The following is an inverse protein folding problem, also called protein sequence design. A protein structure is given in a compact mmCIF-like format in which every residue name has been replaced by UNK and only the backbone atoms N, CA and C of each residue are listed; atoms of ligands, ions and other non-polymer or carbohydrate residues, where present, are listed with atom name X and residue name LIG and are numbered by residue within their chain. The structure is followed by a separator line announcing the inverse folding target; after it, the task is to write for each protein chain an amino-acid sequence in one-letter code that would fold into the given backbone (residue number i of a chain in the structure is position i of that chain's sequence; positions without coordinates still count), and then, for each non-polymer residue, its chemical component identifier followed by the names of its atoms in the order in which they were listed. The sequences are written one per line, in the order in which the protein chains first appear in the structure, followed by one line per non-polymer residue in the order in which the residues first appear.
data_IF_748089412087
#
_entry.id   IF_748089412087
#
_cell.length_a   1.000
_cell.length_b   1.000
_cell.length_c   1.000
_cell.angle_alpha   90.00
_cell.angle_beta   90.00
_cell.angle_gamma   90.00
#
_symmetry.space_group_name_H-M   'P 1'
#
loop_
_entity.id
_entity.type
_entity.pdbx_description
1 polymer ?
#
# COMPACT_ATOMS: atom_id res chain seq x y z
N UNK A 1 24.77 0.53 16.39
CA UNK A 1 24.28 1.40 16.82
C UNK A 1 23.60 2.51 15.80
N UNK A 2 22.37 2.42 16.15
CA UNK A 2 21.61 3.44 14.92
C UNK A 2 20.97 4.69 15.53
N UNK A 3 22.07 5.41 14.78
CA UNK A 3 22.12 7.41 15.48
C UNK A 3 20.94 7.87 14.78
N UNK A 4 20.51 8.41 15.92
CA UNK A 4 18.67 8.84 15.87
C UNK A 4 19.03 10.28 14.82
N UNK A 5 19.74 10.66 14.72
CA UNK A 5 20.16 11.98 13.66
C UNK A 5 20.59 11.41 12.13
N UNK A 6 20.53 10.27 12.07
CA UNK A 6 20.83 9.29 10.63
C UNK A 6 19.94 10.04 9.51
N UNK A 7 18.90 9.46 10.08
CA UNK A 7 17.57 10.08 9.02
C UNK A 7 17.12 11.13 8.84
N UNK A 8 17.52 12.11 9.39
CA UNK A 8 17.40 13.03 9.18
C UNK A 8 18.65 14.23 8.10
N UNK A 9 19.62 13.56 8.34
CA UNK A 9 21.03 13.68 8.09
C UNK A 9 20.50 13.22 5.94
N UNK A 10 20.34 11.71 6.17
CA UNK A 10 20.09 11.37 4.50
C UNK A 10 18.60 12.35 3.80
N UNK A 11 17.61 12.37 4.74
CA UNK A 11 16.72 13.26 3.77
C UNK A 11 17.24 14.89 3.84
N UNK A 12 18.15 15.10 4.29
CA UNK A 12 18.66 16.60 3.77
C UNK A 12 19.52 16.60 2.34
N UNK A 13 20.10 15.09 2.44
CA UNK A 13 21.15 15.04 1.19
C UNK A 13 20.54 14.23 0.07
N UNK A 14 19.27 13.66 0.21
CA UNK A 14 18.27 13.11 -0.53
C UNK A 14 17.60 14.76 -1.02
N UNK A 15 17.38 15.47 -0.26
CA UNK A 15 16.17 16.39 -0.80
C UNK A 15 17.46 17.80 -1.35
N UNK A 16 18.76 17.72 -1.37
CA UNK A 16 20.03 18.41 -1.84
C UNK A 16 20.09 17.81 -3.49
N UNK A 17 19.91 16.16 -3.46
CA UNK A 17 20.41 15.62 -4.85
C UNK A 17 19.12 15.92 -5.50
N UNK A 18 17.89 15.73 -5.14
CA UNK A 18 16.86 16.16 -5.80
C UNK A 18 16.41 17.35 -6.35
N UNK A 19 16.56 18.43 -5.87
CA UNK A 19 16.78 19.75 -5.98
C UNK A 19 18.01 20.39 -7.53
N UNK A 20 18.89 19.45 -7.58
CA UNK A 20 19.88 20.03 -8.10
C UNK A 20 19.31 18.77 -9.17
N UNK A 21 18.61 17.94 -9.04
CA UNK A 21 18.22 16.79 -10.49
C UNK A 21 17.24 17.92 -11.30
N UNK A 22 16.54 18.58 -10.74
CA UNK A 22 15.42 19.04 -11.07
C UNK A 22 15.66 19.79 -12.01
N UNK A 23 17.13 20.55 -11.91
CA UNK A 23 17.95 21.51 -13.02
C UNK A 23 17.59 20.41 -14.77
N UNK A 24 18.06 19.20 -14.61
CA UNK A 24 18.30 18.53 -15.63
C UNK A 24 17.18 17.93 -15.98
N UNK A 25 15.75 17.81 -15.59
CA UNK A 25 14.41 16.98 -15.88
C UNK A 25 13.18 17.68 -15.87
N UNK A 26 12.62 17.93 -17.37
CA UNK A 26 11.68 18.33 -17.80
C UNK A 26 10.16 17.57 -17.23
N UNK A 27 9.36 18.97 -16.44
CA UNK A 27 8.31 18.71 -15.89
C UNK A 27 7.06 18.11 -16.71
N UNK A 28 6.26 17.26 -16.88
CA UNK A 28 5.40 16.92 -16.95
C UNK A 28 3.84 17.08 -17.01
N UNK A 29 3.63 17.78 -18.01
CA UNK A 29 1.84 18.39 -18.21
C UNK A 29 0.87 17.64 -18.08
N UNK A 30 0.15 17.83 -17.40
CA UNK A 30 -0.64 16.96 -16.98
C UNK A 30 -3.06 17.15 -17.81
N UNK A 31 -2.03 18.77 -18.20
CA UNK A 31 -3.32 19.25 -18.85
C UNK A 31 -4.19 20.32 -17.13
N UNK A 32 -5.32 20.96 -17.55
CA UNK A 32 -5.42 21.81 -16.60
C UNK A 32 -4.61 22.76 -15.31
N UNK A 33 -3.75 23.18 -15.89
CA UNK A 33 -2.63 24.09 -15.42
C UNK A 33 -1.53 23.47 -14.39
N UNK A 34 -1.76 22.07 -14.35
CA UNK A 34 -0.55 21.69 -13.14
C UNK A 34 0.14 20.74 -14.14
N UNK A 35 1.67 20.70 -13.82
CA UNK A 35 2.52 19.88 -14.12
C UNK A 35 3.48 18.91 -12.88
N UNK A 36 3.25 17.56 -12.98
CA UNK A 36 4.03 16.41 -12.20
C UNK A 36 5.64 17.18 -12.22
N UNK A 37 6.23 16.52 -10.34
CA UNK A 37 8.01 17.38 -10.48
C UNK A 37 8.33 15.94 -11.49
N UNK A 38 9.46 16.02 -11.55
CA UNK A 38 10.11 14.97 -12.66
C UNK A 38 10.55 14.16 -12.15
N UNK A 39 10.65 14.20 -10.40
CA UNK A 39 11.25 13.00 -9.54
C UNK A 39 10.38 13.19 -8.56
N UNK A 40 10.68 11.78 -8.18
CA UNK A 40 9.50 11.40 -6.78
C UNK A 40 10.47 10.75 -5.98
N UNK A 41 10.74 10.74 -5.05
CA UNK A 41 12.21 9.95 -4.02
C UNK A 41 11.08 9.72 -2.53
N UNK A 42 11.41 8.59 -2.32
CA UNK A 42 11.05 7.80 -0.26
C UNK A 42 12.02 7.03 0.11
N UNK A 43 12.89 7.93 0.41
CA UNK A 43 14.16 8.06 0.97
C UNK A 43 15.30 7.48 -0.21
N UNK A 44 15.32 6.25 0.16
CA UNK A 44 16.13 5.80 -1.08
C UNK A 44 15.89 5.52 -1.96
N UNK A 45 14.44 5.06 -2.16
CA UNK A 45 13.39 5.11 -3.72
C UNK A 45 13.43 5.96 -4.37
N UNK A 46 14.59 6.13 -5.10
CA UNK A 46 14.50 7.47 -5.93
C UNK A 46 14.31 7.57 -7.19
N UNK A 47 13.79 7.99 -8.16
CA UNK A 47 13.36 8.04 -9.40
C UNK A 47 14.30 8.89 -10.40
N UNK A 48 15.56 8.81 -9.82
CA UNK A 48 16.95 10.43 -10.55
C UNK A 48 17.93 8.89 -11.08
N UNK A 49 18.92 9.56 -11.71
CA UNK A 49 20.50 8.92 -12.85
C UNK A 49 20.86 9.94 -12.30
N UNK A 50 22.17 9.47 -11.11
CA UNK A 50 23.18 10.85 -11.01
C UNK A 50 24.24 10.35 -10.81
N UNK A 51 25.18 10.13 -11.64
CA UNK A 51 26.58 9.53 -11.50
C UNK A 51 27.60 10.92 -10.30
N UNK A 52 27.25 11.93 -10.09
CA UNK A 52 27.81 13.03 -9.56
C UNK A 52 27.53 12.92 -7.98
N UNK A 53 26.45 12.18 -7.58
CA UNK A 53 26.63 11.61 -6.13
C UNK A 53 27.35 10.63 -5.71
N UNK A 54 28.26 10.05 -5.99
CA UNK A 54 28.99 9.15 -5.74
C UNK A 54 28.27 8.06 -5.18
N UNK A 55 26.72 7.89 -5.71
CA UNK A 55 25.84 6.77 -4.95
C UNK A 55 25.36 5.83 -6.18
N UNK A 56 25.93 4.73 -6.05
CA UNK A 56 25.43 3.73 -6.95
C UNK A 56 23.93 3.05 -7.17
N UNK A 57 23.23 3.04 -8.48
CA UNK A 57 22.38 1.91 -7.71
C UNK A 57 22.10 1.09 -8.58
N UNK A 58 21.40 0.33 -7.49
CA UNK A 58 21.50 -1.68 -7.85
C UNK A 58 20.91 -1.73 -8.68
N UNK A 59 21.42 -2.51 -10.01
CA UNK A 59 20.70 -3.19 -11.06
C UNK A 59 19.19 -4.05 -10.76
N UNK A 60 20.08 -4.98 -10.07
CA UNK A 60 18.72 -5.50 -9.49
C UNK A 60 17.20 -5.09 -8.75
N UNK A 61 17.66 -4.26 -8.15
CA UNK A 61 16.44 -3.30 -7.13
C UNK A 61 15.53 -2.49 -8.56
N UNK A 62 16.40 -1.66 -9.27
CA UNK A 62 15.75 -0.88 -10.37
C UNK A 62 14.66 -1.67 -11.39
N UNK A 63 13.51 -0.82 -11.89
CA UNK A 63 12.68 -1.45 -12.71
C UNK A 63 12.58 -0.24 -13.58
N UNK A 64 12.25 -0.32 -14.96
CA UNK A 64 11.82 0.49 -15.73
C UNK A 64 10.73 0.64 -16.66
N UNK A 65 10.02 1.63 -16.51
CA UNK A 65 8.60 1.88 -17.18
C UNK A 65 8.31 3.15 -17.91
N UNK A 66 8.41 2.80 -19.34
CA UNK A 66 8.36 3.69 -19.97
C UNK A 66 7.21 4.06 -21.03
N UNK A 67 6.22 5.09 -20.97
CA UNK A 67 5.09 5.29 -21.36
C UNK A 67 4.98 6.42 -22.69
N UNK A 68 5.39 6.15 -23.77
CA UNK A 68 4.35 6.80 -25.06
C UNK A 68 3.07 7.11 -25.32
N UNK A 69 2.45 8.56 -25.39
CA UNK A 69 1.10 8.53 -25.81
C UNK A 69 0.05 7.10 -25.44
N UNK A 70 0.17 7.09 -23.78
CA UNK A 70 -0.44 6.27 -23.02
C UNK A 70 -0.35 4.68 -23.26
N UNK A 71 0.36 4.37 -24.00
CA UNK A 71 0.90 3.11 -24.07
C UNK A 71 2.51 2.43 -23.84
N UNK A 72 2.58 1.74 -23.08
CA UNK A 72 3.86 0.86 -22.45
C UNK A 72 4.87 1.35 -23.98
N UNK A 73 6.07 1.68 -23.61
CA UNK A 73 6.86 2.20 -24.50
C UNK A 73 8.09 0.57 -24.21
N UNK A 74 8.65 -0.22 -25.03
CA UNK A 74 8.97 -1.39 -24.49
C UNK A 74 10.55 -1.36 -25.44
N UNK A 75 10.89 -0.01 -26.50
CA UNK A 75 11.73 -0.06 -26.95
C UNK A 75 12.89 0.81 -27.15
N UNK A 76 12.29 2.06 -25.82
CA UNK A 76 13.19 2.71 -25.12
C UNK A 76 14.09 1.61 -24.26
N UNK A 77 15.53 1.96 -24.00
CA UNK A 77 16.12 0.70 -23.16
C UNK A 77 16.97 2.19 -21.91
N UNK A 78 16.78 1.47 -20.88
CA UNK A 78 18.12 2.32 -19.90
C UNK A 78 19.17 1.38 -19.38
N UNK A 79 20.26 2.13 -19.31
CA UNK A 79 21.59 0.99 -18.55
C UNK A 79 21.73 1.70 -17.34
N UNK A 80 22.16 1.55 -16.44
CA UNK A 80 22.37 1.43 -14.89
C UNK A 80 23.86 0.89 -14.87
N UNK A 81 24.87 0.86 -14.46
CA UNK A 81 26.28 0.55 -14.15
C UNK A 81 26.30 -0.91 -15.31
N UNK A 82 26.25 0.09 -16.49
CA UNK A 82 26.38 -1.53 -17.33
C UNK A 82 25.56 -2.29 -17.91
N UNK A 83 24.92 -2.44 -16.85
CA UNK A 83 23.64 -3.22 -16.67
C UNK A 83 22.38 -2.91 -17.56
N UNK A 84 21.60 -3.50 -18.16
CA UNK A 84 20.31 -3.36 -18.86
C UNK A 84 18.90 -3.24 -17.79
N UNK A 85 18.10 -2.51 -17.53
CA UNK A 85 17.56 -2.52 -16.32
C UNK A 85 16.14 -3.13 -17.00
N UNK A 86 15.61 -4.23 -16.25
CA UNK A 86 14.87 -4.90 -16.63
C UNK A 86 13.28 -3.98 -16.54
N UNK A 87 12.55 -4.10 -17.53
CA UNK A 87 11.00 -3.39 -17.96
C UNK A 87 10.03 -4.10 -16.76
N UNK A 88 9.22 -3.33 -16.15
CA UNK A 88 8.07 -3.65 -14.93
C UNK A 88 7.28 -4.81 -15.60
N UNK A 89 7.29 -4.84 -16.96
CA UNK A 89 6.80 -5.88 -17.53
C UNK A 89 7.49 -7.49 -17.22
N UNK A 90 8.67 -7.36 -17.75
CA UNK A 90 9.56 -8.80 -17.34
C UNK A 90 9.50 -9.04 -15.93
N UNK A 91 9.15 -8.13 -14.73
CA UNK A 91 9.52 -8.31 -13.64
C UNK A 91 8.52 -7.45 -12.67
N UNK A 92 7.78 -7.44 -12.06
CA UNK A 92 7.40 -6.26 -11.43
C UNK A 92 7.98 -5.69 -10.54
N UNK A 93 7.59 -4.49 -9.37
CA UNK A 93 8.50 -3.94 -8.56
C UNK A 93 7.23 -3.75 -7.42
N UNK A 94 7.98 -4.25 -6.04
CA UNK A 94 6.89 -3.40 -5.14
C UNK A 94 7.61 -2.03 -4.47
N UNK A 95 6.93 -1.13 -4.32
CA UNK A 95 7.59 0.22 -4.13
C UNK A 95 6.29 0.45 -2.63
N UNK A 96 6.61 1.24 -2.03
CA UNK A 96 6.15 1.38 -0.69
C UNK A 96 4.87 0.49 -0.36
N UNK A 97 4.72 -0.40 -0.60
CA UNK A 97 3.80 -2.15 -0.55
C UNK A 97 3.14 -2.06 -1.23
N UNK A 98 2.95 -1.60 -2.11
CA UNK A 98 2.44 -1.35 -3.47
C UNK A 98 3.28 -2.43 -4.82
N UNK A 99 2.37 -3.28 -5.80
CA UNK A 99 2.94 -3.79 -6.21
C UNK A 99 2.69 -3.03 -7.53
N UNK A 100 3.37 -3.05 -8.79
CA UNK A 100 3.50 -2.58 -10.30
C UNK A 100 3.73 -3.59 -11.03
N UNK A 101 2.95 -3.61 -12.22
CA UNK A 101 2.78 -4.35 -12.91
C UNK A 101 2.67 -4.13 -14.50
N UNK A 102 2.64 -4.71 -15.43
CA UNK A 102 2.77 -4.08 -16.69
C UNK A 102 0.93 -3.77 -16.71
N UNK A 103 -0.54 -5.04 -16.15
CA UNK A 103 -1.74 -4.33 -16.28
C UNK A 103 -1.92 -3.33 -15.48
N UNK A 104 -1.42 -2.50 -14.51
CA UNK A 104 -1.30 -1.48 -13.81
C UNK A 104 -2.99 -1.59 -12.84
N UNK A 105 -3.24 -2.40 -12.67
CA UNK A 105 -4.90 -2.86 -12.39
C UNK A 105 -4.39 -3.69 -10.86
N UNK A 106 -5.94 -2.98 -10.31
CA UNK A 106 -5.88 -3.24 -9.01
C UNK A 106 -6.80 -4.95 -8.49
N UNK A 107 -7.36 -5.19 -9.62
CA UNK A 107 -8.33 -6.05 -9.48
C UNK A 107 -8.00 -7.69 -9.12
N UNK A 108 -6.80 -8.35 -9.32
CA UNK A 108 -6.15 -9.09 -8.85
C UNK A 108 -5.74 -9.38 -7.05
N UNK A 109 -5.08 -8.14 -6.68
CA UNK A 109 -4.85 -7.50 -5.11
C UNK A 109 -6.64 -7.86 -4.39
N UNK A 110 -7.12 -8.09 -4.83
CA UNK A 110 -8.48 -8.33 -3.94
C UNK A 110 -8.59 -9.62 -3.97
N UNK A 111 -8.67 -10.45 -4.38
CA UNK A 111 -8.18 -11.84 -4.30
C UNK A 111 -7.17 -12.52 -3.71
N UNK A 112 -5.77 -11.95 -3.83
CA UNK A 112 -4.97 -12.11 -3.11
C UNK A 112 -4.88 -11.44 -1.67
N UNK A 113 -5.97 -10.28 -1.59
CA UNK A 113 -5.66 -10.05 -0.06
C UNK A 113 -7.22 -10.97 0.80
N UNK A 114 -8.21 -11.51 -0.32
CA UNK A 114 -9.02 -12.26 0.54
C UNK A 114 -8.25 -13.89 0.89
N UNK A 115 -7.17 -14.46 -0.40
CA UNK A 115 -6.45 -15.62 0.17
C UNK A 115 -5.37 -15.33 1.37
N UNK A 116 -5.30 -14.56 1.37
CA UNK A 116 -4.24 -14.07 2.58
C UNK A 116 -5.02 -13.88 3.83
N UNK A 117 -6.18 -13.21 4.02
CA UNK A 117 -6.90 -13.23 5.23
C UNK A 117 -6.83 -14.96 5.68
N UNK A 118 -7.51 -15.70 4.21
CA UNK A 118 -8.26 -17.10 4.46
C UNK A 118 -6.79 -17.99 5.58
N UNK A 119 -5.52 -17.72 4.56
CA UNK A 119 -4.67 -18.75 5.65
C UNK A 119 -4.11 -18.19 6.80
N UNK A 120 -4.61 -17.18 7.09
CA UNK A 120 -3.69 -16.45 8.07
C UNK A 120 -5.35 -16.49 8.98
N UNK A 121 -6.12 -16.96 8.67
CA UNK A 121 -7.40 -17.20 10.07
C UNK A 121 -7.17 -18.58 10.09
N UNK A 122 -7.37 -19.60 8.91
CA UNK A 122 -6.55 -21.02 9.36
C UNK A 122 -4.90 -21.06 10.22
N UNK A 123 -3.83 -20.49 9.96
CA UNK A 123 -3.25 -20.39 11.09
C UNK A 123 -3.63 -20.02 12.38
N UNK A 124 -4.23 -19.12 12.75
CA UNK A 124 -4.64 -18.45 13.98
C UNK A 124 -5.56 -20.15 14.35
N UNK A 125 -6.31 -20.25 13.80
CA UNK A 125 -7.47 -21.19 13.84
C UNK A 125 -6.28 -22.53 14.34
N UNK A 126 -5.21 -23.20 13.81
CA UNK A 126 -4.72 -24.02 14.11
C UNK A 126 -3.58 -23.88 15.13
N UNK A 127 -3.50 -22.82 15.48
CA UNK A 127 -2.51 -22.63 16.70
C UNK A 127 -3.38 -23.08 18.11
N UNK A 128 -2.56 -23.62 19.59
CA UNK A 128 -2.80 -24.27 20.33
C UNK A 128 -3.35 -23.36 21.10
N UNK A 129 -3.68 -21.65 20.85
CA UNK A 129 -3.93 -21.31 21.72
C UNK A 129 -5.78 -20.70 22.42
N UNK A 130 -5.67 -20.74 23.49
CA UNK A 130 -7.26 -20.52 23.85
C UNK A 130 -7.62 -19.63 22.97
N UNK A 131 -9.28 -19.47 23.06
CA UNK A 131 -10.32 -18.76 21.80
C UNK A 131 -9.81 -17.48 22.34
N UNK A 132 -9.53 -17.02 23.44
CA UNK A 132 -9.94 -15.34 23.51
C UNK A 132 -7.97 -14.73 23.35
N UNK A 133 -7.09 -15.96 23.25
CA UNK A 133 -5.62 -15.23 22.60
C UNK A 133 -6.31 -15.17 20.91
N UNK A 134 -6.50 -16.16 20.86
CA UNK A 134 -6.85 -15.87 19.10
C UNK A 134 -7.47 -14.94 18.64
N UNK A 135 -8.51 -14.48 19.04
CA UNK A 135 -9.29 -12.86 18.68
C UNK A 135 -8.18 -12.06 18.89
N UNK A 136 -7.38 -12.20 20.59
CA UNK A 136 -6.23 -10.79 20.46
C UNK A 136 -5.73 -10.67 18.96
N UNK A 137 -4.95 -12.05 18.76
CA UNK A 137 -3.82 -12.17 17.54
C UNK A 137 -4.83 -11.49 16.21
N UNK A 138 -6.34 -11.81 16.21
CA UNK A 138 -7.03 -11.29 14.93
C UNK A 138 -7.12 -10.02 15.19
N UNK A 139 -7.02 -9.18 16.07
CA UNK A 139 -7.66 -7.85 16.21
C UNK A 139 -6.12 -6.88 16.40
N UNK A 140 -5.42 -7.40 16.86
CA UNK A 140 -3.95 -6.73 16.94
C UNK A 140 -3.09 -7.16 16.17
N UNK A 141 -2.68 -8.44 15.32
CA UNK A 141 -2.07 -8.84 13.98
C UNK A 141 -2.58 -8.75 12.82
N UNK A 142 -4.01 -9.79 12.30
CA UNK A 142 -4.46 -9.80 11.25
C UNK A 142 -5.15 -8.62 10.76
N UNK A 143 -5.92 -8.06 11.37
CA UNK A 143 -6.59 -6.92 10.86
C UNK A 143 -5.61 -5.91 10.66
N UNK A 144 -4.65 -5.22 11.35
CA UNK A 144 -3.85 -4.38 11.17
C UNK A 144 -2.89 -4.74 9.26
N UNK A 145 -3.35 -6.05 9.76
CA UNK A 145 -2.06 -6.49 8.50
C UNK A 145 -2.90 -6.55 7.53
N UNK A 146 -4.30 -6.39 7.10
CA UNK A 146 -5.16 -6.57 6.08
C UNK A 146 -5.62 -5.39 6.11
N UNK A 147 -5.63 -4.51 7.39
CA UNK A 147 -5.91 -2.51 6.77
C UNK A 147 -4.80 -2.24 5.71
N UNK A 148 -3.83 -2.40 5.61
CA UNK A 148 -2.44 -2.02 4.62
C UNK A 148 -2.86 -2.35 3.21
N UNK A 149 -3.30 -3.70 2.83
CA UNK A 149 -3.39 -3.92 1.75
C UNK A 149 -4.93 -3.51 1.23
N UNK A 150 -6.00 -3.08 1.85
CA UNK A 150 -6.94 -2.61 1.75
C UNK A 150 -6.78 -0.76 1.66
N UNK A 151 -6.33 -0.37 2.28
CA UNK A 151 -6.26 0.97 2.01
C UNK A 151 -5.29 1.19 0.89
N UNK A 152 -4.10 0.60 0.62
CA UNK A 152 -3.22 0.77 -0.80
C UNK A 152 -4.09 0.40 -2.17
N UNK A 153 -4.55 -0.50 -1.91
CA UNK A 153 -4.95 -1.17 -3.51
C UNK A 153 -6.97 -0.52 -3.51
N UNK A 154 -7.07 -0.20 -5.05
CA UNK A 154 -8.93 -0.01 -4.96
C UNK A 154 -9.29 -1.55 -4.96
N UNK A 155 -10.40 -1.86 -3.55
CA UNK A 155 -10.61 -3.13 -3.62
C UNK A 155 -11.90 -2.94 -3.40
N UNK A 156 -12.69 -3.75 -4.04
CA UNK A 156 -14.60 -3.56 -4.03
C UNK A 156 -14.97 -3.76 -2.89
N UNK A 157 -15.70 -3.31 -2.07
CA UNK A 157 -16.65 -3.33 -0.91
C UNK A 157 -17.17 -4.35 -0.56
N UNK A 158 -17.34 -5.42 -1.76
CA UNK A 158 -18.15 -6.59 -1.51
C UNK A 158 -16.91 -7.86 -0.97
N UNK A 159 -15.48 -7.69 -1.61
CA UNK A 159 -14.25 -8.16 -1.39
C UNK A 159 -14.27 -8.08 0.40
N UNK A 160 -14.27 -7.23 0.94
CA UNK A 160 -13.94 -6.42 2.17
C UNK A 160 -15.16 -7.35 3.29
N UNK A 161 -16.23 -7.54 2.57
CA UNK A 161 -17.71 -8.06 3.25
C UNK A 161 -17.28 -9.83 3.28
N UNK A 162 -16.80 -10.09 1.69
CA UNK A 162 -16.59 -11.45 1.83
C UNK A 162 -15.26 -12.40 3.13
N UNK A 163 -14.67 -11.00 2.97
CA UNK A 163 -13.27 -11.72 4.54
C UNK A 163 -13.68 -11.53 5.57
N UNK A 164 -14.81 -10.34 5.70
CA UNK A 164 -15.45 -10.60 7.08
C UNK A 164 -16.47 -11.29 7.78
N UNK A 165 -17.03 -11.74 6.72
CA UNK A 165 -18.02 -13.42 6.76
C UNK A 165 -16.56 -14.26 7.45
N UNK A 166 -16.05 -14.70 6.82
CA UNK A 166 -14.99 -15.48 6.89
C UNK A 166 -14.28 -15.34 8.86
N UNK A 167 -14.07 -14.05 8.86
CA UNK A 167 -13.58 -13.00 10.52
C UNK A 167 -14.98 -13.84 11.19
N UNK A 168 -16.18 -13.42 10.88
CA UNK A 168 -17.07 -13.80 11.66
C UNK A 168 -17.60 -15.23 12.05
N UNK A 169 -16.98 -16.13 10.95
CA UNK A 169 -17.21 -17.70 11.06
C UNK A 169 -16.18 -18.40 12.46
N UNK A 170 -14.99 -17.43 12.19
CA UNK A 170 -14.06 -17.90 12.72
C UNK A 170 -13.68 -17.42 14.34
N UNK A 171 -14.57 -16.01 14.35
CA UNK A 171 -14.83 -15.46 15.92
C UNK A 171 -15.76 -16.09 16.81
N UNK A 172 -16.76 -16.49 15.93
CA UNK A 172 -17.95 -16.83 16.67
C UNK A 172 -17.48 -18.51 17.10
N UNK A 173 -16.35 -19.09 16.31
CA UNK A 173 -15.88 -20.50 16.41
C UNK A 173 -14.99 -20.31 18.11
N UNK A 174 -14.37 -19.43 18.21
CA UNK A 174 -13.52 -19.03 18.79
C UNK A 174 -13.77 -18.42 20.47
N UNK A 175 -15.03 -17.66 20.37
CA UNK A 175 -15.68 -17.18 21.74
C UNK A 175 -16.39 -18.18 22.06
N UNK A 176 -16.96 -19.31 21.25
CA UNK A 176 -17.96 -20.47 21.75
C UNK A 176 -19.06 -20.21 21.23
N UNK A 177 -19.37 -18.89 20.52
CA UNK A 177 -20.76 -18.32 20.76
C UNK A 177 -21.52 -19.53 19.69
N UNK A 178 -22.86 -19.19 19.58
CA UNK A 178 -23.48 -20.02 18.65
C UNK A 178 -23.46 -19.64 17.14
N UNK A 179 -23.42 -20.13 15.96
CA UNK A 179 -23.30 -19.70 14.20
C UNK A 179 -23.87 -18.28 14.31
N UNK A 180 -25.65 -18.83 14.57
CA UNK A 180 -26.61 -17.94 14.26
C UNK A 180 -26.37 -16.60 15.24
N UNK A 181 -25.64 -15.70 15.86
CA UNK A 181 -25.31 -15.24 16.51
C UNK A 181 -24.99 -13.75 15.49
N UNK A 182 -25.88 -12.61 15.76
CA UNK A 182 -26.23 -11.92 14.40
C UNK A 182 -24.65 -11.09 15.26
N UNK A 183 -24.50 -10.48 13.62
CA UNK A 183 -22.98 -9.34 13.37
C UNK A 183 -23.35 -8.47 14.46
N UNK A 184 -24.51 -7.97 14.60
CA UNK A 184 -24.81 -6.46 15.78
C UNK A 184 -23.85 -7.29 16.72
N UNK A 185 -24.45 -7.86 17.65
CA UNK A 185 -24.12 -8.11 18.99
C UNK A 185 -22.67 -8.64 19.31
N UNK A 186 -21.81 -8.66 18.20
CA UNK A 186 -20.90 -9.04 18.41
C UNK A 186 -19.98 -7.90 18.13
N UNK A 187 -20.58 -7.10 17.33
CA UNK A 187 -19.93 -5.36 16.83
C UNK A 187 -20.37 -4.34 17.97
N UNK A 188 -21.39 -4.07 18.50
CA UNK A 188 -22.29 -3.38 18.98
C UNK A 188 -21.48 -3.02 20.43
N UNK A 189 -21.24 -1.82 20.57
CA UNK A 189 -20.52 -0.28 21.49
C UNK A 189 -21.17 -0.14 22.30
N UNK A 190 -23.14 0.01 22.24
CA UNK A 190 -23.63 0.58 23.14
C UNK A 190 -24.33 -0.49 23.39
N UNK A 191 -24.36 -2.06 23.43
CA UNK A 191 -24.82 -2.79 24.24
C UNK A 191 -24.21 -2.85 26.18
N UNK A 192 -24.57 -3.97 26.83
CA UNK A 192 -23.92 -4.22 28.37
C UNK A 192 -22.99 -4.85 28.28
N UNK A 193 -22.53 -6.02 27.41
CA UNK A 193 -21.60 -6.55 26.80
C UNK A 193 -20.78 -6.19 25.46
N UNK A 194 -19.61 -5.14 25.69
CA UNK A 194 -18.86 -5.30 24.90
C UNK A 194 -17.88 -5.81 24.45
N UNK A 195 -17.64 -6.24 22.98
CA UNK A 195 -16.26 -6.84 22.96
C UNK A 195 -15.49 -6.26 22.50
N UNK A 196 -13.95 -6.70 22.41
CA UNK A 196 -13.10 -6.03 21.80
C UNK A 196 -12.90 -5.74 20.19
N UNK A 197 -14.10 -6.07 19.29
CA UNK A 197 -13.71 -6.66 17.76
C UNK A 197 -13.93 -5.14 17.21
N UNK A 198 -13.02 -5.32 16.42
CA UNK A 198 -13.23 -3.90 15.00
C UNK A 198 -13.76 -4.50 13.78
N UNK A 199 -14.89 -4.15 13.35
CA UNK A 199 -15.75 -4.54 12.02
C UNK A 199 -14.60 -3.98 10.71
N UNK A 200 -14.08 -4.74 10.23
CA UNK A 200 -13.09 -4.61 9.25
C UNK A 200 -13.99 -3.70 8.31
N UNK A 201 -15.13 -4.08 7.96
CA UNK A 201 -15.93 -2.70 6.71
C UNK A 201 -15.69 -1.10 7.41
N UNK A 202 -16.02 -1.31 8.54
CA UNK A 202 -15.72 0.42 9.35
C UNK A 202 -14.55 1.03 9.00
N UNK A 203 -13.62 -0.08 9.24
CA UNK A 203 -12.27 0.57 9.48
C UNK A 203 -11.70 0.51 7.78
N UNK A 204 -12.47 -0.48 7.00
CA UNK A 204 -11.87 0.15 5.54
C UNK A 204 -12.50 1.45 4.91
N UNK A 205 -13.63 1.70 5.46
CA UNK A 205 -14.66 2.81 4.54
C UNK A 205 -14.19 3.97 5.43
N UNK A 206 -13.40 3.73 6.65
CA UNK A 206 -12.80 4.80 7.52
C UNK A 206 -11.45 5.44 6.86
N UNK A 207 -10.72 4.11 6.67
CA UNK A 207 -9.46 4.45 5.87
C UNK A 207 -9.59 4.89 4.42
N UNK A 208 -10.40 4.49 3.85
CA UNK A 208 -10.65 5.20 2.25
C UNK A 208 -11.13 6.46 2.55
N UNK A 209 -11.86 7.31 3.30
CA UNK A 209 -12.78 8.60 3.73
C UNK A 209 -11.36 9.25 3.91
N UNK A 210 -10.42 8.84 5.03
CA UNK A 210 -9.47 9.82 5.56
C UNK A 210 -8.35 9.90 4.63
N UNK A 211 -8.31 8.91 3.24
CA UNK A 211 -7.54 8.83 2.76
C UNK A 211 -7.56 10.15 1.51
N UNK A 212 -8.84 9.81 1.54
CA UNK A 212 -8.95 10.87 0.54
C UNK A 212 -9.51 12.28 1.09
N UNK A 213 -10.11 12.23 2.09
CA UNK A 213 -9.70 13.71 2.83
C UNK A 213 -8.54 14.41 2.69
N UNK A 214 -7.51 13.26 3.15
CA UNK A 214 -5.82 13.75 3.11
C UNK A 214 -5.37 14.20 2.12
N UNK A 215 -5.91 13.49 0.80
CA UNK A 215 -5.43 14.27 -0.59
C UNK A 215 -6.38 15.30 -1.01
N UNK A 216 -7.42 15.47 -0.50
CA UNK A 216 -8.28 16.96 -0.83
C UNK A 216 -7.83 17.87 -0.21
N UNK A 217 -7.40 17.76 1.23
CA UNK A 217 -6.93 18.20 1.95
C UNK A 217 -5.08 18.53 1.81
N UNK A 218 -4.58 18.64 0.86
CA UNK A 218 -3.08 17.95 0.68
C UNK A 218 -2.68 19.81 0.23
N UNK A 219 -1.73 20.22 0.83
CA UNK A 219 -1.20 21.42 0.49
C UNK A 219 -0.08 21.21 -0.73
N UNK A 220 0.11 20.65 -1.40
CA UNK A 220 0.49 19.72 -2.74
C UNK A 220 -0.36 20.40 -3.75
N UNK A 221 -0.84 21.08 -4.19
CA UNK A 221 -1.54 21.31 -5.99
C UNK A 221 -1.39 20.31 -6.75
N UNK A 222 -0.28 19.36 -6.73
CA UNK A 222 -0.78 18.25 -7.82
C UNK A 222 -1.49 17.38 -7.65
N UNK A 223 -1.40 16.73 -6.26
CA UNK A 223 -1.87 15.77 -5.31
C UNK A 223 -3.28 16.04 -5.24
N UNK A 224 -3.52 17.66 -4.78
CA UNK A 224 -5.19 17.71 -4.83
C UNK A 224 -5.81 17.78 -6.11
N UNK A 225 -5.35 17.68 -6.97
CA UNK A 225 -5.56 18.22 -8.79
C UNK A 225 -6.13 16.76 -9.05
N UNK A 226 -5.63 15.46 -8.52
CA UNK A 226 -5.36 14.41 -8.97
C UNK A 226 -6.86 13.29 -8.46
N UNK A 227 -7.15 14.10 -7.01
CA UNK A 227 -8.47 13.52 -6.58
C UNK A 227 -9.93 14.36 -6.63
N UNK A 228 -9.76 14.68 -8.07
CA UNK A 228 -10.92 15.00 -8.26
C UNK A 228 -11.44 14.09 -9.86
N UNK A 229 -12.00 13.34 -10.42
CA UNK A 229 -12.23 12.58 -10.91
C UNK A 229 -13.09 13.40 -12.09
#
# INVERSE_FOLDING_TARGET
MKCTISPILFVMAMEAILKAAEGSARPTNQGGGCSMPPLKAFIDDTIVLMSWCRMEFKPKKSRRLSIRKGKVDEATTFKVAEQQIPTVSQEPVKNLGRWYDSSMKDTRRGAETLELASESLLAINKCGLQGKFKIWCLQFMLIPKLLWPLLVYDICSTTVEAIEAKINKYTRKWLGVPPGLPDVAMYCRKAKLKLPMKYILEKYKCGKATLLTMLEESDDPVVKTVSHP
#
